data_IF_624412489036
#
_entry.id   IF_624412489036
#
_cell.length_a   1.000
_cell.length_b   1.000
_cell.length_c   1.000
_cell.angle_alpha   90.00
_cell.angle_beta   90.00
_cell.angle_gamma   90.00
#
_symmetry.space_group_name_H-M   'P 1'
#
loop_
_entity.id
_entity.type
_entity.pdbx_description
1 polymer ?
#
# COMPACT_ATOMS: atom_id res chain seq x y z
N UNK A 1 -15.04 17.74 -6.51
CA UNK A 1 -14.63 17.16 -5.20
C UNK A 1 -14.61 17.82 -4.19
N UNK A 2 -15.59 17.41 -2.78
CA UNK A 2 -15.67 17.53 -1.42
C UNK A 2 -13.69 17.59 -0.71
N UNK A 3 -12.91 18.64 -0.97
CA UNK A 3 -12.11 18.59 0.13
C UNK A 3 -12.29 18.29 1.52
N UNK A 4 -12.22 16.72 1.46
CA UNK A 4 -12.85 16.20 3.30
C UNK A 4 -11.73 15.21 3.21
N UNK A 5 -10.68 15.77 4.45
CA UNK A 5 -9.61 15.22 4.81
C UNK A 5 -10.31 13.52 5.82
N UNK A 6 -9.32 12.49 5.26
CA UNK A 6 -9.49 11.08 5.73
C UNK A 6 -8.00 10.77 6.74
N UNK A 7 -8.54 10.23 7.80
CA UNK A 7 -7.49 9.43 8.56
C UNK A 7 -7.08 8.16 8.32
N UNK A 8 -6.06 7.93 8.52
CA UNK A 8 -5.39 6.51 7.89
C UNK A 8 -4.77 6.15 9.44
N UNK A 9 -4.42 5.21 9.37
CA UNK A 9 -3.78 4.18 10.68
C UNK A 9 -3.30 3.17 9.74
N UNK A 10 -2.32 2.81 10.57
CA UNK A 10 -1.51 0.47 10.08
C UNK A 10 -2.00 0.24 11.53
N UNK A 11 -2.95 -0.93 11.18
CA UNK A 11 -2.97 -2.27 12.17
C UNK A 11 -2.51 -3.49 11.99
N UNK A 12 -2.00 -4.30 12.79
CA UNK A 12 -1.56 -5.53 12.51
C UNK A 12 -2.20 -6.39 12.75
N UNK A 13 -3.46 -6.55 13.80
CA UNK A 13 -3.37 -7.67 14.83
C UNK A 13 -4.98 -7.28 15.39
N UNK A 14 -6.03 -8.35 15.91
CA UNK A 14 -7.09 -8.30 16.14
C UNK A 14 -7.53 -6.90 17.20
N UNK A 15 -6.71 -6.88 18.54
CA UNK A 15 -6.58 -6.10 20.00
C UNK A 15 -6.90 -4.95 19.27
N UNK A 16 -5.53 -4.52 18.38
CA UNK A 16 -5.27 -2.95 17.87
C UNK A 16 -6.39 -2.25 16.97
N UNK A 17 -6.92 -3.68 16.30
CA UNK A 17 -8.24 -3.46 15.17
C UNK A 17 -9.57 -3.19 16.09
N UNK A 18 -9.75 -3.81 17.07
CA UNK A 18 -10.84 -3.70 17.50
C UNK A 18 -10.91 -2.26 18.66
N UNK A 19 -9.65 -1.80 19.27
CA UNK A 19 -9.60 -0.09 19.73
C UNK A 19 -9.80 0.79 18.40
N UNK A 20 -9.32 0.70 17.18
CA UNK A 20 -9.46 1.41 16.26
C UNK A 20 -10.96 1.57 15.61
N UNK A 21 -11.67 0.26 15.55
CA UNK A 21 -12.65 0.25 14.90
C UNK A 21 -13.63 1.30 16.14
N UNK A 22 -13.49 1.85 16.79
CA UNK A 22 -14.07 2.76 17.56
C UNK A 22 -13.58 3.94 17.82
N UNK A 23 -12.81 4.56 16.93
CA UNK A 23 -11.92 5.95 16.82
C UNK A 23 -12.57 6.54 15.57
N UNK A 24 -12.50 7.67 15.36
CA UNK A 24 -13.06 8.35 13.85
C UNK A 24 -11.29 7.95 13.03
N UNK A 25 -11.70 7.07 12.51
CA UNK A 25 -10.37 6.47 11.58
C UNK A 25 -11.18 5.87 10.40
N UNK A 26 -10.78 6.70 9.12
CA UNK A 26 -11.20 6.35 7.78
C UNK A 26 -10.83 4.97 7.36
N UNK A 27 -9.87 4.88 7.46
CA UNK A 27 -9.44 3.71 6.86
C UNK A 27 -7.92 2.72 7.60
N UNK A 28 -7.90 1.57 7.63
CA UNK A 28 -6.52 0.81 7.93
C UNK A 28 -5.57 0.68 7.37
N UNK A 29 -4.81 0.66 6.49
CA UNK A 29 -3.57 -0.08 6.20
C UNK A 29 -2.94 -0.95 6.93
N UNK A 30 -2.88 -2.60 6.57
CA UNK A 30 -2.39 -3.59 6.91
C UNK A 30 -0.86 -3.90 6.35
N UNK A 31 -0.35 -3.07 6.78
CA UNK A 31 1.52 -2.78 5.94
C UNK A 31 2.76 -3.87 6.10
N UNK A 32 3.41 -4.18 4.93
CA UNK A 32 4.52 -5.31 5.36
C UNK A 32 5.06 -4.95 6.13
N UNK A 33 5.40 -3.63 6.75
CA UNK A 33 6.13 -3.10 8.18
C UNK A 33 5.53 -3.87 9.04
N UNK A 34 4.65 -4.92 9.25
CA UNK A 34 4.67 -6.23 10.42
C UNK A 34 5.49 -6.69 10.36
N UNK A 35 6.18 -7.27 9.36
CA UNK A 35 7.42 -7.85 9.57
C UNK A 35 8.36 -7.40 10.24
N UNK A 36 8.73 -5.87 10.28
CA UNK A 36 9.45 -5.09 11.67
C UNK A 36 8.92 -5.12 12.25
N UNK A 37 7.76 -4.81 12.60
CA UNK A 37 7.16 -4.26 13.85
C UNK A 37 6.80 -5.25 14.88
N UNK A 38 6.40 -6.51 14.20
CA UNK A 38 5.74 -7.23 15.08
C UNK A 38 6.98 -8.36 15.34
N UNK A 39 7.17 -8.79 13.55
CA UNK A 39 8.04 -10.21 13.85
C UNK A 39 9.62 -9.88 13.92
N UNK A 40 10.12 -8.46 14.11
CA UNK A 40 11.62 -8.00 13.90
C UNK A 40 12.19 -8.19 12.91
N UNK A 41 11.78 -8.80 11.93
CA UNK A 41 12.28 -9.05 10.59
C UNK A 41 12.91 -7.74 9.71
N UNK A 42 14.94 -7.83 9.62
CA UNK A 42 15.25 -6.47 8.93
C UNK A 42 15.16 -6.25 8.21
N UNK A 43 14.58 -6.92 7.14
CA UNK A 43 14.25 -6.98 5.49
C UNK A 43 13.25 -6.87 5.03
N UNK A 44 12.42 -6.62 4.74
CA UNK A 44 10.55 -6.04 4.76
C UNK A 44 11.06 -7.27 3.13
N UNK A 45 11.79 -7.40 2.42
CA UNK A 45 11.25 -8.55 1.39
C UNK A 45 11.46 -10.05 1.40
N UNK A 46 11.70 -10.38 3.13
CA UNK A 46 11.59 -11.56 3.84
C UNK A 46 9.92 -12.11 4.04
N UNK A 47 9.07 -10.95 4.23
CA UNK A 47 7.46 -10.72 4.47
C UNK A 47 7.16 -12.00 3.20
N UNK A 48 6.23 -12.62 3.88
CA UNK A 48 5.35 -13.36 2.63
C UNK A 48 3.79 -13.15 2.45
N UNK A 49 3.40 -13.75 1.50
CA UNK A 49 1.98 -13.27 1.27
C UNK A 49 1.56 -14.04 2.56
N UNK A 50 1.33 -15.44 3.01
CA UNK A 50 0.66 -15.79 4.18
C UNK A 50 0.77 -15.44 5.64
N UNK A 51 2.10 -14.27 5.85
CA UNK A 51 2.19 -13.46 6.61
C UNK A 51 1.04 -12.42 6.73
N UNK A 52 1.35 -11.53 5.82
CA UNK A 52 0.24 -10.48 5.07
C UNK A 52 -1.30 -11.24 5.53
N UNK A 53 -1.58 -12.08 4.85
CA UNK A 53 -2.98 -12.65 4.69
C UNK A 53 -3.87 -13.21 6.14
N UNK A 54 -2.35 -13.63 7.27
CA UNK A 54 -3.12 -13.64 8.08
C UNK A 54 -2.91 -12.23 9.14
N UNK A 55 -2.17 -11.36 9.12
CA UNK A 55 -2.29 -9.86 9.23
C UNK A 55 -3.65 -9.38 9.10
N UNK A 56 -4.30 -9.53 8.24
CA UNK A 56 -5.47 -9.05 7.25
C UNK A 56 -6.77 -9.73 7.67
N UNK A 57 -6.86 -11.27 8.01
CA UNK A 57 -7.56 -11.53 8.96
C UNK A 57 -7.83 -10.91 9.97
N UNK A 58 -6.84 -11.04 10.86
CA UNK A 58 -6.48 -10.76 12.06
C UNK A 58 -7.10 -9.31 12.51
N UNK A 59 -6.61 -8.02 11.37
CA UNK A 59 -7.46 -6.85 11.79
C UNK A 59 -8.77 -7.49 10.70
N UNK A 60 -9.57 -7.70 9.92
CA UNK A 60 -10.88 -7.94 9.60
C UNK A 60 -11.71 -8.36 10.70
N UNK A 61 -11.08 -8.98 11.54
CA UNK A 61 -12.21 -9.58 12.55
C UNK A 61 -12.43 -8.43 13.30
N UNK A 62 -11.09 -7.62 13.61
CA UNK A 62 -11.56 -6.64 14.75
C UNK A 62 -12.10 -5.10 14.18
N UNK A 63 -11.95 -4.94 13.09
CA UNK A 63 -12.47 -3.72 12.18
C UNK A 63 -13.54 -4.02 11.19
N UNK A 64 -15.20 -3.46 11.80
CA UNK A 64 -16.07 -3.34 10.32
C UNK A 64 -16.48 -2.43 10.07
N UNK A 65 -16.16 -1.25 10.60
CA UNK A 65 -16.43 0.23 10.27
C UNK A 65 -15.29 1.17 9.10
N UNK A 66 -13.72 0.87 8.87
CA UNK A 66 -12.99 1.29 8.48
C UNK A 66 -12.79 0.56 7.08
N UNK A 67 -12.07 1.09 5.85
CA UNK A 67 -12.18 1.15 4.79
C UNK A 67 -10.21 0.16 4.52
N UNK A 68 -10.27 -1.05 4.80
CA UNK A 68 -9.16 -2.12 5.05
C UNK A 68 -8.16 -1.90 3.52
N UNK A 69 -6.97 -1.70 3.74
CA UNK A 69 -6.28 -1.52 2.64
C UNK A 69 -5.16 -2.89 3.18
N UNK A 70 -5.04 -4.09 2.28
CA UNK A 70 -3.59 -5.12 2.31
C UNK A 70 -2.53 -4.44 1.65
N UNK A 71 -1.51 -4.47 2.25
CA UNK A 71 -0.22 -4.12 1.78
C UNK A 71 0.19 -5.53 0.93
N UNK A 72 0.45 -5.73 -0.90
CA UNK A 72 1.14 -6.47 -1.33
C UNK A 72 2.65 -6.79 -0.89
N UNK A 73 3.28 -7.70 -0.58
CA UNK A 73 4.99 -8.05 -0.48
C UNK A 73 5.51 -8.06 -1.61
N UNK A 74 6.82 -7.70 -1.56
CA UNK A 74 7.83 -7.90 -2.41
C UNK A 74 7.37 -9.39 -2.98
N UNK A 75 7.60 -9.17 -4.14
CA UNK A 75 7.92 -9.77 -5.68
C UNK A 75 6.32 -11.01 -5.25
N UNK A 76 5.32 -10.02 -4.67
CA UNK A 76 4.13 -10.59 -5.04
C UNK A 76 3.34 -10.27 -6.46
N UNK A 77 3.53 -9.21 -6.96
CA UNK A 77 3.45 -8.18 -7.98
C UNK A 77 4.25 -8.11 -9.24
N UNK A 78 5.29 -8.22 -8.90
CA UNK A 78 6.43 -7.55 -9.64
C UNK A 78 6.69 -8.27 -10.97
N UNK A 79 6.56 -9.83 -10.65
CA UNK A 79 6.62 -10.92 -11.94
C UNK A 79 5.87 -10.65 -13.01
N UNK A 80 4.66 -10.63 -12.75
CA UNK A 80 3.64 -11.04 -14.21
C UNK A 80 1.90 -10.29 -13.77
N UNK A 81 1.74 -9.82 -14.34
CA UNK A 81 -0.10 -9.70 -14.20
C UNK A 81 -0.78 -10.59 -13.55
N UNK A 82 -0.77 -11.59 -14.02
CA UNK A 82 -1.48 -12.89 -13.83
C UNK A 82 -0.80 -13.07 -12.17
N UNK A 83 0.40 -13.25 -11.90
CA UNK A 83 0.79 -12.90 -10.23
C UNK A 83 0.11 -11.90 -9.85
N UNK A 84 0.08 -10.79 -10.01
CA UNK A 84 -0.11 -9.71 -9.51
C UNK A 84 -1.81 -9.50 -9.17
N UNK A 85 -2.36 -9.99 -10.22
CA UNK A 85 -3.96 -10.50 -9.80
C UNK A 85 -4.60 -11.39 -9.02
N UNK A 86 -3.71 -12.71 -9.28
CA UNK A 86 -4.07 -13.78 -8.15
C UNK A 86 -3.63 -13.20 -6.83
N UNK A 87 -2.39 -12.79 -6.52
CA UNK A 87 -2.42 -11.98 -5.07
C UNK A 87 -3.02 -11.32 -4.91
N UNK A 88 -3.46 -10.30 -5.88
CA UNK A 88 -4.53 -9.07 -5.16
C UNK A 88 -5.68 -9.91 -4.62
N UNK A 89 -6.53 -10.89 -5.33
CA UNK A 89 -7.52 -11.84 -5.03
C UNK A 89 -7.36 -12.25 -3.67
N UNK A 90 -6.48 -12.97 -3.18
CA UNK A 90 -6.41 -13.22 -1.89
C UNK A 90 -6.47 -12.60 -0.85
N UNK A 91 -6.12 -11.09 -0.88
CA UNK A 91 -6.36 -10.07 0.20
C UNK A 91 -7.78 -9.71 0.26
N UNK A 92 -8.46 -9.57 -1.31
CA UNK A 92 -10.05 -9.41 -1.56
C UNK A 92 -10.97 -10.34 -0.68
N UNK A 93 -10.23 -11.71 -0.58
CA UNK A 93 -10.97 -12.97 -0.41
C UNK A 93 -10.81 -13.38 1.17
N UNK A 94 -10.00 -12.54 2.37
CA UNK A 94 -9.85 -12.53 3.24
C UNK A 94 -10.20 -11.16 3.89
N UNK A 95 -11.12 -10.17 2.90
CA UNK A 95 -11.82 -9.34 3.07
C UNK A 95 -11.44 -8.26 3.63
N UNK A 96 -10.27 -7.71 3.37
CA UNK A 96 -9.45 -6.25 2.68
C UNK A 96 -10.65 -5.46 1.19
N UNK A 97 -11.07 -4.18 1.01
CA UNK A 97 -11.45 -3.30 0.58
C UNK A 97 -10.52 -3.07 -0.78
N UNK A 98 -9.19 -2.88 -0.76
CA UNK A 98 -8.11 -2.70 -1.63
C UNK A 98 -6.95 -2.94 -1.25
N UNK A 99 -6.01 -3.16 -2.32
CA UNK A 99 -4.63 -3.42 -2.17
C UNK A 99 -3.44 -2.50 -2.16
N UNK A 100 -2.81 -2.39 -1.81
CA UNK A 100 -1.28 -1.43 -1.98
C UNK A 100 -0.11 -2.49 -2.43
N UNK A 101 0.41 -1.51 -3.72
CA UNK A 101 1.66 -1.66 -4.49
C UNK A 101 2.73 -0.68 -4.20
N UNK A 102 3.71 -0.90 -4.37
CA UNK A 102 4.77 0.10 -3.99
C UNK A 102 5.59 0.33 -5.58
N UNK A 103 6.12 1.29 -5.97
CA UNK A 103 6.37 1.88 -6.93
C UNK A 103 5.78 2.01 -8.15
N UNK A 104 6.27 2.45 -9.43
CA UNK A 104 6.01 2.78 -10.59
C UNK A 104 5.77 0.99 -11.28
N UNK A 105 4.22 0.72 -11.62
CA UNK A 105 3.80 -0.54 -12.27
C UNK A 105 2.28 -0.38 -12.55
N UNK A 106 2.33 0.30 -13.72
CA UNK A 106 0.75 0.84 -14.12
C UNK A 106 0.43 -0.14 -14.96
N UNK A 107 0.78 -1.39 -15.78
CA UNK A 107 0.59 -2.42 -15.96
C UNK A 107 -0.17 -3.15 -14.96
N UNK A 108 0.61 -3.37 -14.05
CA UNK A 108 0.04 -4.29 -12.94
C UNK A 108 -0.81 -3.54 -12.24
N UNK A 109 -1.10 -2.44 -11.91
CA UNK A 109 -1.66 -1.70 -11.61
C UNK A 109 -3.51 -2.14 -12.59
N UNK A 110 -3.46 -1.65 -13.55
CA UNK A 110 -3.47 -1.92 -15.00
C UNK A 110 -4.66 -3.45 -14.70
N UNK A 111 -3.79 -4.21 -14.57
CA UNK A 111 -4.22 -5.53 -14.50
C UNK A 111 -5.17 -5.87 -13.50
N UNK A 112 -4.46 -5.30 -12.47
CA UNK A 112 -5.58 -5.48 -10.85
C UNK A 112 -6.97 -5.00 -10.94
N UNK A 113 -6.98 -3.43 -11.17
CA UNK A 113 -8.31 -2.61 -11.58
C UNK A 113 -9.22 -3.56 -12.64
N UNK A 114 -8.70 -4.00 -13.53
CA UNK A 114 -9.57 -4.27 -14.65
C UNK A 114 -9.67 -5.66 -14.12
N UNK A 115 -9.66 -6.46 -13.26
CA UNK A 115 -10.40 -7.76 -12.29
C UNK A 115 -11.26 -7.48 -11.22
N UNK A 116 -11.55 -6.23 -11.18
CA UNK A 116 -12.41 -5.33 -10.28
C UNK A 116 -11.80 -4.91 -8.60
N UNK A 117 -11.01 -4.74 -8.62
CA UNK A 117 -9.57 -4.77 -7.61
C UNK A 117 -9.84 -2.96 -7.46
N UNK A 118 -9.73 -2.73 -5.94
CA UNK A 118 -9.45 -1.34 -5.99
C UNK A 118 -7.92 -1.39 -5.62
N UNK A 119 -6.93 -0.10 -6.15
CA UNK A 119 -5.70 -0.51 -6.25
C UNK A 119 -5.44 1.06 -5.31
N UNK A 120 -4.47 1.18 -4.28
CA UNK A 120 -3.67 1.92 -3.60
C UNK A 120 -2.40 2.35 -4.05
N UNK A 121 -1.79 3.22 -5.21
CA UNK A 121 -0.20 3.13 -5.42
C UNK A 121 0.64 4.19 -4.66
N UNK A 122 1.60 3.33 -4.50
CA UNK A 122 2.92 4.16 -3.62
C UNK A 122 3.99 4.04 -4.10
N UNK A 123 4.12 5.94 -4.29
CA UNK A 123 5.29 6.62 -4.70
C UNK A 123 6.40 7.31 -3.98
N UNK A 124 7.42 7.71 -4.22
CA UNK A 124 8.27 8.43 -3.28
C UNK A 124 9.46 7.32 -2.90
N UNK A 125 9.46 6.94 -1.33
CA UNK A 125 10.23 5.74 -0.81
C UNK A 125 9.51 5.01 -1.20
N UNK A 126 9.97 3.87 -1.53
CA UNK A 126 9.64 2.42 -1.17
C UNK A 126 10.24 1.46 -0.62
N UNK A 127 10.16 1.08 0.67
CA UNK A 127 10.71 0.28 1.62
C UNK A 127 11.41 -0.85 0.55
N UNK A 128 10.60 -1.61 -0.33
CA UNK A 128 10.44 -2.94 -0.55
C UNK A 128 11.71 -2.78 -1.79
N UNK A 129 12.05 -1.59 -2.52
CA UNK A 129 12.88 -1.30 -2.90
C UNK A 129 14.48 -0.13 -2.53
N UNK A 130 14.60 -0.39 -1.10
CA UNK A 130 15.62 0.69 -0.51
C UNK A 130 16.81 0.51 -1.08
N UNK A 131 17.14 -0.49 -1.50
CA UNK A 131 18.35 -0.96 -1.84
C UNK A 131 19.03 -0.44 -3.23
N UNK A 132 18.07 -0.13 -4.23
CA UNK A 132 18.24 0.62 -5.37
C UNK A 132 17.94 1.76 -5.24
N UNK A 133 17.39 2.83 -3.60
CA UNK A 133 17.43 3.76 -3.78
C UNK A 133 18.48 4.08 -2.57
N UNK A 134 19.10 3.53 -2.69
CA UNK A 134 20.59 4.03 -1.65
C UNK A 134 20.30 4.17 -0.22
N UNK A 135 18.80 3.14 0.72
CA UNK A 135 18.53 3.39 1.72
C UNK A 135 17.27 4.81 2.13
N UNK A 136 17.20 4.40 3.27
CA UNK A 136 15.72 5.28 3.66
C UNK A 136 16.29 7.22 3.38
N UNK A 137 15.76 7.70 2.71
CA UNK A 137 15.90 9.23 1.66
C UNK A 137 14.80 10.01 1.48
N UNK A 138 14.73 10.70 1.67
CA UNK A 138 13.70 12.06 1.14
C UNK A 138 13.89 12.18 -0.54
N UNK A 139 12.60 11.83 -1.36
CA UNK A 139 12.44 11.37 -2.43
C UNK A 139 12.10 13.14 -3.79
N UNK A 140 11.93 12.85 -4.56
CA UNK A 140 11.86 14.44 -5.53
C UNK A 140 12.47 15.39 -4.80
N UNK A 141 13.56 15.80 -4.58
CA UNK A 141 14.49 17.11 -4.02
C UNK A 141 14.76 17.84 -5.14
N UNK A 142 15.08 17.78 -6.12
CA UNK A 142 14.88 18.68 -7.41
C UNK A 142 14.14 18.42 -8.19
N UNK A 143 13.91 19.50 -9.02
CA UNK A 143 13.09 19.52 -10.32
C UNK A 143 12.72 18.17 -10.85
N UNK A 144 13.69 17.91 -11.68
CA UNK A 144 13.78 16.62 -12.56
C UNK A 144 13.25 15.52 -11.88
N UNK A 145 13.43 15.37 -10.70
CA UNK A 145 12.66 14.22 -9.72
C UNK A 145 11.00 14.79 -9.56
N UNK A 146 10.97 15.63 -8.88
CA UNK A 146 9.47 16.21 -9.11
C UNK A 146 9.07 15.62 -10.27
N UNK A 147 9.12 16.06 -11.20
CA UNK A 147 8.58 16.31 -12.21
C UNK A 147 7.94 14.97 -12.97
N UNK A 148 9.49 13.92 -12.56
CA UNK A 148 9.21 12.96 -12.85
C UNK A 148 7.94 11.91 -12.03
N UNK A 149 8.10 12.55 -10.85
CA UNK A 149 7.39 11.59 -9.43
C UNK A 149 5.78 11.97 -9.97
N UNK A 150 5.26 13.01 -10.89
CA UNK A 150 4.36 13.82 -10.93
C UNK A 150 3.62 12.66 -12.36
N UNK A 151 5.30 13.05 -13.55
CA UNK A 151 4.44 12.05 -14.10
C UNK A 151 4.14 10.56 -13.89
N UNK A 152 4.63 9.88 -12.79
CA UNK A 152 4.54 8.89 -12.27
C UNK A 152 3.27 8.36 -11.41
N UNK A 153 2.61 9.52 -11.16
CA UNK A 153 1.22 9.62 -10.76
C UNK A 153 0.52 9.95 -11.51
N UNK A 154 0.83 10.50 -12.72
CA UNK A 154 -0.67 10.67 -13.68
C UNK A 154 -0.46 9.46 -14.26
N UNK A 155 0.26 8.64 -14.18
CA UNK A 155 0.43 7.25 -15.02
C UNK A 155 -0.48 6.31 -14.29
N UNK A 156 -0.10 5.83 -12.99
CA UNK A 156 -0.47 5.15 -12.27
C UNK A 156 -2.59 5.32 -12.06
N UNK A 157 -2.81 6.66 -12.04
CA UNK A 157 -4.24 6.95 -11.83
C UNK A 157 -4.95 6.66 -13.50
N UNK A 158 -4.04 7.30 -14.49
CA UNK A 158 -4.55 6.93 -15.37
C UNK A 158 -4.59 5.20 -16.16
N UNK A 159 -4.15 4.50 -14.90
CA UNK A 159 -4.29 2.99 -15.46
C UNK A 159 -5.12 2.55 -13.92
N UNK A 160 -5.83 3.28 -13.76
CA UNK A 160 -7.21 3.27 -12.80
C UNK A 160 -6.73 2.98 -10.69
N UNK A 161 -5.60 3.30 -10.35
CA UNK A 161 -4.94 3.80 -9.01
C UNK A 161 -6.37 4.97 -8.59
N UNK A 162 -7.14 4.33 -7.57
CA UNK A 162 -8.28 4.94 -6.57
C UNK A 162 -7.06 5.81 -5.51
N UNK A 163 -6.18 5.61 -5.35
CA UNK A 163 -5.67 5.94 -4.16
C UNK A 163 -4.12 6.13 -4.23
N UNK A 164 -3.41 7.24 -3.91
CA UNK A 164 -2.01 7.32 -3.92
C UNK A 164 -1.24 7.51 -2.84
N UNK A 165 -0.59 7.09 -2.20
CA UNK A 165 0.66 7.10 -1.29
C UNK A 165 1.44 7.72 -1.59
N UNK A 166 1.98 8.82 -1.05
CA UNK A 166 3.62 9.34 -1.09
C UNK A 166 4.34 9.41 0.08
N UNK A 167 5.37 8.33 0.32
CA UNK A 167 6.40 8.36 0.96
C UNK A 167 7.68 9.58 1.01
N UNK A 168 8.02 9.63 1.70
CA UNK A 168 9.39 10.74 1.90
C UNK A 168 9.29 11.64 1.14
N UNK A 169 8.49 12.31 0.92
CA UNK A 169 8.19 13.38 -0.26
C UNK A 169 8.09 14.61 0.45
N UNK A 170 8.62 16.10 -0.01
CA UNK A 170 8.64 17.55 0.99
C UNK A 170 7.40 17.47 0.41
N UNK A 171 6.62 18.44 1.72
CA UNK A 171 4.72 18.76 1.90
C UNK A 171 4.52 19.76 0.78
N UNK A 172 5.84 20.10 0.13
CA UNK A 172 5.59 21.31 -1.16
C UNK A 172 4.99 20.66 -2.85
N UNK A 173 5.56 18.99 -2.32
CA UNK A 173 5.59 18.86 -3.59
C UNK A 173 4.72 17.18 -3.91
N UNK A 174 3.95 17.29 -2.73
CA UNK A 174 2.71 16.23 -2.14
C UNK A 174 1.15 17.39 -2.01
N UNK A 175 0.78 18.54 -2.56
CA UNK A 175 -0.03 19.11 -2.32
C UNK A 175 -0.47 19.43 -4.28
#
# INVERSE_FOLDING_TARGET
>A
MNNVRSVGITSYDYPTSRIINNCNVDFIIVGDTAGSTVHGIKNLNEVSMDMMLTHCRSVKRGSQNQFLIGDMPYMSYQSSDKVAVENAGEFIKVGMDAVKLEGHFPDRIKAIVDSGTVVMSHLGLTPQTQARMGGYRIQAKTADEVDKLVTQAREVENNGASLLLLEAVPKEVSK
#
